data_IF_146170451380
#
_entry.id   IF_146170451380
#
_cell.length_a   1.000
_cell.length_b   1.000
_cell.length_c   1.000
_cell.angle_alpha   90.00
_cell.angle_beta   90.00
_cell.angle_gamma   90.00
#
_symmetry.space_group_name_H-M   'P 1'
#
loop_
_entity.id
_entity.type
_entity.pdbx_description
1 polymer ?
#
# COMPACT_ATOMS: atom_id res chain seq x y z
N UNK A 1 51.89 -4.84 -28.68
CA UNK A 1 53.06 -6.27 -28.55
C UNK A 1 51.66 -7.12 -28.24
N UNK A 2 51.22 -8.36 -28.74
CA UNK A 2 50.57 -9.57 -27.75
C UNK A 2 49.37 -9.16 -26.97
N UNK A 3 48.02 -10.02 -27.37
CA UNK A 3 47.26 -11.17 -28.35
C UNK A 3 46.23 -11.23 -28.34
N UNK A 4 45.72 -11.29 -29.23
CA UNK A 4 44.20 -12.36 -29.37
C UNK A 4 43.20 -11.61 -28.64
N UNK A 5 41.70 -12.71 -28.53
CA UNK A 5 40.57 -13.45 -29.80
C UNK A 5 39.17 -12.85 -29.03
N UNK A 6 38.58 -12.72 -29.94
CA UNK A 6 38.36 -13.98 -31.52
C UNK A 6 37.12 -12.46 -32.01
N UNK A 7 36.63 -13.30 -33.08
CA UNK A 7 35.42 -12.56 -33.54
C UNK A 7 34.23 -13.49 -34.23
N UNK A 8 32.77 -12.91 -33.60
CA UNK A 8 31.74 -13.41 -34.67
C UNK A 8 31.49 -15.43 -34.82
N UNK A 9 29.86 -15.94 -34.96
CA UNK A 9 29.19 -15.71 -35.76
C UNK A 9 28.13 -16.02 -35.34
N UNK A 10 26.27 -15.24 -35.46
CA UNK A 10 25.09 -16.24 -35.63
C UNK A 10 24.84 -16.70 -37.09
N UNK A 11 24.60 -17.95 -37.17
CA UNK A 11 24.06 -18.69 -37.75
C UNK A 11 23.11 -19.37 -38.53
N UNK A 12 21.65 -19.26 -38.68
CA UNK A 12 20.63 -19.97 -39.33
C UNK A 12 20.95 -20.92 -39.68
N UNK A 13 20.04 -22.05 -39.66
CA UNK A 13 19.66 -23.41 -40.65
C UNK A 13 18.63 -23.23 -41.28
N UNK A 14 18.68 -23.43 -42.63
CA UNK A 14 17.54 -23.46 -43.74
C UNK A 14 18.16 -24.41 -44.88
N UNK A 15 17.09 -25.32 -44.71
CA UNK A 15 17.05 -26.26 -46.13
C UNK A 15 17.72 -27.48 -46.30
N UNK A 16 17.75 -28.30 -46.02
CA UNK A 16 18.45 -29.67 -46.68
C UNK A 16 17.67 -30.64 -47.83
N UNK A 17 18.15 -30.60 -48.85
CA UNK A 17 17.54 -31.32 -49.85
C UNK A 17 18.37 -32.14 -50.67
N UNK A 18 18.84 -33.37 -51.48
CA UNK A 18 18.63 -33.54 -52.38
C UNK A 18 20.15 -34.72 -52.12
N UNK A 19 20.21 -35.71 -52.04
CA UNK A 19 20.73 -37.19 -52.71
C UNK A 19 22.26 -37.51 -52.51
N UNK A 20 22.01 -38.91 -51.63
CA UNK A 20 23.40 -39.89 -51.72
C UNK A 20 22.66 -41.47 -51.75
N UNK A 21 23.53 -42.00 -52.88
CA UNK A 21 23.70 -43.34 -53.30
C UNK A 21 23.49 -44.17 -52.36
N UNK A 22 22.34 -45.02 -52.99
CA UNK A 22 22.04 -46.70 -52.70
C UNK A 22 23.05 -47.49 -51.94
N UNK A 23 22.70 -48.46 -51.06
CA UNK A 23 22.92 -49.66 -51.15
C UNK A 23 21.61 -50.63 -50.34
N UNK A 24 21.41 -51.90 -50.17
CA UNK A 24 20.43 -52.71 -50.08
C UNK A 24 20.48 -53.32 -49.07
N UNK A 25 19.60 -53.81 -48.28
CA UNK A 25 18.45 -54.80 -48.13
C UNK A 25 17.50 -54.98 -47.08
N UNK A 26 16.68 -55.88 -47.11
CA UNK A 26 15.81 -56.31 -46.35
C UNK A 26 16.04 -56.59 -44.40
N UNK A 27 14.74 -55.52 -44.37
CA UNK A 27 14.74 -56.16 -42.87
C UNK A 27 13.55 -55.25 -42.07
N UNK A 28 12.22 -56.23 -41.64
CA UNK A 28 10.96 -55.73 -40.99
C UNK A 28 11.22 -56.24 -39.64
N UNK A 29 11.51 -54.96 -39.06
CA UNK A 29 11.42 -55.43 -37.25
C UNK A 29 10.01 -54.04 -36.87
N UNK A 30 9.11 -54.30 -36.13
CA UNK A 30 8.23 -53.32 -35.45
C UNK A 30 9.01 -53.39 -34.04
N UNK A 31 9.04 -52.68 -33.41
CA UNK A 31 9.60 -52.42 -31.69
C UNK A 31 8.12 -51.43 -31.25
N UNK A 32 7.30 -51.94 -30.89
CA UNK A 32 6.08 -50.57 -29.72
C UNK A 32 7.31 -49.88 -28.33
N UNK A 33 7.46 -49.24 -28.52
CA UNK A 33 7.38 -48.76 -26.71
C UNK A 33 6.66 -47.05 -26.63
N UNK A 34 5.58 -47.68 -26.14
CA UNK A 34 5.27 -46.29 -25.34
C UNK A 34 5.76 -45.65 -24.82
N UNK A 35 6.02 -44.00 -25.13
CA UNK A 35 6.69 -43.12 -24.03
C UNK A 35 5.80 -42.33 -23.75
N UNK A 36 5.49 -42.36 -22.09
CA UNK A 36 4.13 -41.47 -22.13
C UNK A 36 4.91 -39.97 -21.57
N UNK A 37 4.28 -39.09 -21.62
CA UNK A 37 4.33 -37.73 -22.19
C UNK A 37 3.81 -37.35 -20.91
N UNK A 38 4.63 -36.66 -19.53
CA UNK A 38 4.27 -35.83 -18.80
C UNK A 38 4.19 -34.48 -18.95
N UNK A 39 3.45 -33.75 -19.05
CA UNK A 39 3.62 -32.73 -19.36
C UNK A 39 4.72 -31.23 -18.20
N UNK A 40 5.53 -31.12 -18.66
CA UNK A 40 6.05 -30.46 -17.40
C UNK A 40 6.33 -28.90 -18.29
N UNK A 41 5.24 -28.13 -17.49
CA UNK A 41 4.95 -26.28 -17.94
C UNK A 41 6.14 -26.09 -17.11
N UNK A 42 6.65 -25.60 -18.49
CA UNK A 42 8.35 -24.13 -18.47
C UNK A 42 7.14 -23.27 -17.73
N UNK A 43 8.21 -23.09 -16.54
CA UNK A 43 7.85 -21.88 -15.48
C UNK A 43 8.30 -20.59 -16.41
N UNK A 44 7.54 -19.74 -17.11
CA UNK A 44 8.28 -18.12 -17.72
C UNK A 44 9.11 -17.39 -16.72
N UNK A 45 10.19 -17.05 -17.98
CA UNK A 45 11.19 -16.10 -16.82
C UNK A 45 11.02 -14.89 -16.63
N UNK A 46 11.35 -14.31 -15.56
CA UNK A 46 11.60 -12.92 -15.05
C UNK A 46 12.47 -12.19 -15.84
N UNK A 47 11.77 -11.12 -16.50
CA UNK A 47 12.08 -10.22 -17.61
C UNK A 47 12.62 -8.98 -16.86
N UNK A 48 13.30 -8.59 -16.56
CA UNK A 48 13.86 -7.03 -15.90
C UNK A 48 13.35 -6.57 -16.35
N UNK A 49 12.31 -5.36 -16.15
CA UNK A 49 11.70 -3.85 -16.72
C UNK A 49 12.45 -2.72 -15.98
N UNK A 50 13.07 -3.26 -14.66
CA UNK A 50 13.37 -1.96 -13.88
C UNK A 50 13.81 -0.79 -14.21
N UNK A 51 13.48 0.37 -14.34
CA UNK A 51 13.74 1.78 -14.53
C UNK A 51 13.05 2.62 -15.92
N UNK A 52 11.67 2.02 -16.19
CA UNK A 52 11.00 2.42 -17.46
C UNK A 52 9.94 2.80 -16.83
N UNK A 53 9.46 4.12 -17.50
CA UNK A 53 8.52 4.89 -17.30
C UNK A 53 7.31 4.36 -18.55
N UNK A 54 6.19 4.14 -17.95
CA UNK A 54 5.48 3.81 -19.01
C UNK A 54 3.96 4.77 -18.83
N UNK A 55 2.77 4.87 -19.71
CA UNK A 55 1.91 5.84 -19.41
C UNK A 55 0.65 4.78 -19.74
N UNK A 56 -0.19 4.94 -18.59
CA UNK A 56 -1.79 4.67 -18.47
C UNK A 56 -2.57 5.15 -19.67
N UNK A 57 -3.28 3.88 -20.33
CA UNK A 57 -4.00 4.39 -21.53
C UNK A 57 -4.92 3.19 -21.38
N UNK A 58 -6.39 4.18 -21.17
CA UNK A 58 -7.63 3.36 -21.06
C UNK A 58 -8.75 4.06 -22.68
N UNK A 59 -9.13 3.15 -23.01
CA UNK A 59 -10.24 3.47 -24.18
C UNK A 59 -11.60 4.44 -24.12
N UNK A 60 -11.53 4.95 -23.01
CA UNK A 60 -12.70 5.52 -22.61
C UNK A 60 -12.04 6.52 -21.62
N UNK A 61 -11.29 6.73 -21.16
CA UNK A 61 -10.23 7.53 -20.22
C UNK A 61 -11.01 7.47 -18.57
N UNK A 62 -11.55 6.12 -18.53
CA UNK A 62 -11.75 6.04 -17.16
C UNK A 62 -10.70 6.16 -16.04
N UNK A 63 -9.48 5.41 -16.20
CA UNK A 63 -8.41 5.11 -15.37
C UNK A 63 -8.33 3.95 -15.41
N UNK A 64 -7.19 3.17 -14.60
CA UNK A 64 -6.68 1.99 -14.72
C UNK A 64 -6.70 1.44 -13.32
N UNK A 65 -7.71 0.49 -12.72
CA UNK A 65 -7.79 0.60 -11.53
C UNK A 65 -6.06 -0.36 -10.73
N UNK A 66 -5.77 0.78 -9.41
CA UNK A 66 -4.80 -0.23 -8.72
C UNK A 66 -5.15 -0.93 -7.95
N UNK A 67 -4.77 -2.44 -7.64
CA UNK A 67 -5.27 -3.52 -6.94
C UNK A 67 -4.40 -3.68 -6.37
N UNK A 68 -4.75 -4.40 -4.65
CA UNK A 68 -4.34 -4.96 -4.14
C UNK A 68 -3.22 -6.16 -4.30
N UNK A 69 -3.53 -7.27 -5.19
CA UNK A 69 -2.58 -7.88 -5.44
C UNK A 69 -3.04 -8.36 -7.51
N UNK A 70 -1.96 -9.14 -7.96
CA UNK A 70 -2.05 -9.59 -9.36
C UNK A 70 -3.04 -10.31 -10.12
N UNK A 71 -4.18 -9.72 -9.84
CA UNK A 71 -5.40 -10.10 -10.43
C UNK A 71 -6.73 -9.02 -10.78
N UNK A 72 -7.92 -9.71 -11.16
CA UNK A 72 -9.02 -9.00 -11.13
C UNK A 72 -9.87 -8.99 -9.90
N UNK A 73 -9.83 -10.16 -9.39
CA UNK A 73 -10.19 -10.74 -7.86
C UNK A 73 -9.86 -9.86 -6.93
N UNK A 74 -8.67 -9.22 -6.89
CA UNK A 74 -8.44 -8.29 -5.80
C UNK A 74 -9.42 -7.06 -6.05
N UNK A 75 -9.03 -6.31 -4.82
CA UNK A 75 -9.61 -5.41 -4.27
C UNK A 75 -9.02 -4.13 -5.28
N UNK A 76 -9.85 -3.27 -5.19
CA UNK A 76 -9.08 -1.94 -5.97
C UNK A 76 -9.33 -0.73 -5.13
N UNK A 77 -7.56 -0.77 -4.84
CA UNK A 77 -7.59 0.77 -4.04
C UNK A 77 -7.89 1.99 -4.01
N UNK A 78 -7.21 2.69 -5.59
CA UNK A 78 -7.30 3.54 -5.72
C UNK A 78 -7.38 3.50 -7.96
N UNK A 79 -7.86 4.48 -8.18
CA UNK A 79 -7.94 4.34 -10.24
C UNK A 79 -6.71 5.46 -10.39
N UNK A 80 -5.65 5.07 -11.46
CA UNK A 80 -4.45 5.65 -11.65
C UNK A 80 -5.23 6.50 -13.14
N UNK A 81 -5.49 7.98 -13.05
CA UNK A 81 -5.86 8.42 -14.20
C UNK A 81 -5.58 8.79 -16.07
N UNK A 82 -5.85 8.71 -16.60
CA UNK A 82 -5.82 8.07 -18.32
C UNK A 82 -4.93 9.14 -18.33
N UNK A 83 -3.42 8.28 -18.93
CA UNK A 83 -2.37 9.19 -19.55
C UNK A 83 -1.57 10.04 -18.74
N UNK A 84 -1.66 9.50 -16.77
CA UNK A 84 -0.55 9.53 -15.81
C UNK A 84 0.70 8.36 -16.23
N UNK A 85 2.18 8.50 -15.78
CA UNK A 85 2.80 8.14 -16.04
C UNK A 85 3.41 6.82 -14.80
N UNK A 86 3.37 6.14 -14.62
CA UNK A 86 3.76 4.73 -13.46
C UNK A 86 5.30 4.33 -13.85
N UNK A 87 5.57 4.13 -13.03
CA UNK A 87 7.26 3.09 -13.39
C UNK A 87 6.78 1.47 -13.01
N UNK A 88 7.46 0.51 -13.49
CA UNK A 88 7.24 -0.58 -13.07
C UNK A 88 8.34 -1.06 -11.94
N UNK A 89 7.70 -1.26 -10.63
CA UNK A 89 8.41 -1.95 -9.57
C UNK A 89 8.77 -3.63 -9.63
N UNK A 90 8.16 -4.52 -9.49
CA UNK A 90 7.43 -5.77 -9.95
C UNK A 90 6.43 -6.46 -11.16
N UNK A 91 7.09 -7.12 -11.88
CA UNK A 91 5.92 -7.57 -12.40
C UNK A 91 5.59 -9.25 -12.12
N UNK A 92 4.19 -9.72 -12.55
CA UNK A 92 3.71 -11.04 -12.48
C UNK A 92 3.07 -11.34 -13.17
N UNK A 93 3.17 -12.27 -14.14
CA UNK A 93 2.22 -12.29 -15.71
C UNK A 93 2.13 -11.16 -16.54
N UNK A 94 0.88 -10.99 -16.68
CA UNK A 94 0.15 -9.54 -17.10
C UNK A 94 0.20 -8.72 -16.30
N UNK A 95 0.70 -8.74 -14.87
CA UNK A 95 0.40 -7.57 -13.83
C UNK A 95 1.69 -7.11 -13.33
N UNK A 96 1.46 -5.87 -13.62
CA UNK A 96 2.75 -4.95 -13.05
C UNK A 96 2.71 -3.91 -11.52
N UNK A 97 3.57 -4.23 -10.73
CA UNK A 97 3.29 -3.22 -9.33
C UNK A 97 3.77 -2.19 -9.70
N UNK A 98 2.65 -1.59 -9.15
CA UNK A 98 3.44 0.44 -9.63
C UNK A 98 2.91 1.29 -8.64
N UNK A 99 4.15 2.32 -8.32
CA UNK A 99 3.54 3.50 -7.55
C UNK A 99 2.35 4.68 -8.01
N UNK A 100 2.03 5.02 -7.29
CA UNK A 100 0.87 6.48 -7.64
C UNK A 100 0.75 7.20 -6.64
N UNK A 101 1.19 8.01 -6.48
CA UNK A 101 1.53 9.14 -5.62
C UNK A 101 1.52 8.39 -4.18
N UNK A 102 1.17 8.55 -3.19
CA UNK A 102 1.34 6.92 -1.60
C UNK A 102 1.07 5.98 -1.83
N UNK A 103 0.14 5.82 -3.09
CA UNK A 103 -0.33 4.17 -3.35
C UNK A 103 0.58 3.22 -3.85
N UNK A 104 0.64 2.09 -3.73
CA UNK A 104 1.48 1.05 -4.74
C UNK A 104 0.81 -0.50 -4.71
N UNK A 105 0.50 -0.69 -6.01
CA UNK A 105 -0.55 -1.57 -5.89
C UNK A 105 -0.43 -2.46 -7.53
N UNK A 106 -1.16 -3.50 -8.07
CA UNK A 106 -1.18 -3.90 -9.00
C UNK A 106 -2.07 -3.26 -10.49
N UNK A 107 -1.44 -3.22 -11.43
CA UNK A 107 -2.07 -2.96 -12.41
C UNK A 107 -2.26 -4.16 -13.87
N UNK A 108 -2.76 -4.30 -14.80
CA UNK A 108 -2.50 -4.41 -15.80
C UNK A 108 -1.89 -4.42 -16.94
N UNK A 109 -1.02 -4.99 -17.30
CA UNK A 109 -0.32 -4.62 -18.33
C UNK A 109 -0.40 -4.31 -19.88
N UNK A 110 -1.75 -4.29 -20.03
CA UNK A 110 -2.40 -4.36 -21.37
C UNK A 110 -3.00 -3.03 -21.53
N UNK A 111 -2.96 -2.22 -20.47
CA UNK A 111 -3.02 -0.60 -20.44
C UNK A 111 -1.83 0.29 -20.02
N UNK A 112 -0.52 -0.24 -20.51
CA UNK A 112 0.61 0.53 -20.03
C UNK A 112 1.10 0.49 -21.06
N UNK A 113 1.80 1.92 -21.82
CA UNK A 113 2.72 1.90 -22.69
C UNK A 113 3.74 2.70 -22.83
N UNK A 114 4.76 1.99 -23.15
CA UNK A 114 6.41 2.65 -22.79
C UNK A 114 6.08 3.80 -23.38
N UNK A 115 6.93 4.70 -22.71
CA UNK A 115 7.41 6.40 -23.11
C UNK A 115 8.78 6.43 -23.87
N UNK A 116 8.90 6.40 -25.06
CA UNK A 116 10.00 6.83 -25.41
C UNK A 116 10.06 8.29 -25.77
N UNK A 117 11.12 9.00 -24.55
CA UNK A 117 11.48 10.49 -24.64
C UNK A 117 12.60 10.32 -23.74
N UNK A 118 13.89 11.16 -24.43
CA UNK A 118 15.12 10.94 -24.19
C UNK A 118 15.12 12.46 -23.57
N UNK A 119 16.04 12.18 -22.85
CA UNK A 119 16.43 13.80 -21.47
C UNK A 119 17.70 13.16 -20.33
N UNK A 120 18.57 14.31 -20.07
CA UNK A 120 19.67 13.99 -19.99
C UNK A 120 20.74 13.33 -19.04
N UNK A 121 21.78 12.67 -19.18
CA UNK A 121 22.23 11.81 -18.30
C UNK A 121 23.28 13.08 -17.65
N UNK A 122 23.06 12.61 -15.83
CA UNK A 122 24.44 13.62 -15.22
C UNK A 122 25.21 12.44 -14.97
N UNK A 123 26.38 12.43 -15.08
CA UNK A 123 27.16 11.30 -14.20
C UNK A 123 27.80 11.31 -13.00
N UNK A 124 28.04 10.58 -11.95
CA UNK A 124 28.44 10.67 -10.91
C UNK A 124 28.79 9.51 -10.56
N UNK A 125 30.71 8.82 -10.04
CA UNK A 125 31.45 7.82 -10.47
C UNK A 125 31.41 7.04 -8.84
N UNK A 126 31.73 5.85 -8.95
CA UNK A 126 32.74 4.83 -7.52
C UNK A 126 31.79 4.24 -6.70
N UNK A 127 32.07 3.21 -6.17
CA UNK A 127 32.10 1.57 -6.91
C UNK A 127 31.79 0.74 -6.79
N UNK A 128 31.61 0.24 -7.58
CA UNK A 128 31.10 -1.91 -7.20
C UNK A 128 31.51 -2.47 -5.91
N UNK A 129 31.01 -2.60 -5.22
CA UNK A 129 31.50 -3.87 -4.08
C UNK A 129 30.52 -5.02 -3.78
N UNK A 130 30.05 -6.00 -3.78
CA UNK A 130 29.08 -6.52 -4.32
C UNK A 130 28.93 -7.67 -2.88
N UNK A 131 28.07 -8.16 -2.69
CA UNK A 131 27.72 -9.11 -1.64
C UNK A 131 27.29 -8.55 -0.21
N UNK A 132 26.21 -8.49 0.77
CA UNK A 132 25.21 -9.45 0.62
C UNK A 132 23.51 -8.48 1.10
N UNK A 133 22.79 -9.48 0.23
CA UNK A 133 21.37 -9.36 1.29
C UNK A 133 21.00 -9.76 2.65
N UNK A 134 20.56 -8.87 3.86
CA UNK A 134 19.72 -9.69 4.88
C UNK A 134 19.05 -10.30 4.49
N UNK A 135 19.04 -11.88 5.16
CA UNK A 135 17.89 -12.50 4.78
C UNK A 135 16.46 -11.98 5.12
N UNK A 136 15.58 -12.18 4.91
CA UNK A 136 14.09 -11.81 5.84
C UNK A 136 14.60 -12.62 6.97
N UNK A 137 14.32 -11.93 8.70
CA UNK A 137 13.77 -12.36 9.48
C UNK A 137 12.66 -13.03 9.83
N UNK A 138 12.45 -13.79 9.23
CA UNK A 138 10.83 -14.72 9.65
C UNK A 138 11.12 -15.52 10.47
N UNK A 139 10.30 -15.57 11.47
CA UNK A 139 10.76 -16.17 12.76
C UNK A 139 11.50 -16.74 13.78
N UNK A 140 12.09 -16.28 14.62
CA UNK A 140 12.38 -16.18 15.66
C UNK A 140 11.26 -15.55 17.19
N UNK A 141 10.65 -16.25 18.41
CA UNK A 141 10.80 -16.02 19.83
C UNK A 141 9.74 -14.61 19.71
N UNK A 142 8.49 -14.82 19.58
CA UNK A 142 7.69 -13.97 20.38
C UNK A 142 7.52 -12.55 20.88
N UNK A 143 8.23 -11.70 20.03
CA UNK A 143 8.62 -10.54 20.04
C UNK A 143 7.23 -9.70 19.08
N UNK A 144 7.02 -8.37 19.35
CA UNK A 144 6.19 -8.15 18.51
C UNK A 144 6.56 -7.87 16.95
N UNK A 145 6.65 -7.43 15.78
CA UNK A 145 7.00 -7.94 14.54
C UNK A 145 7.71 -6.65 14.32
N UNK A 146 7.87 -5.70 15.07
CA UNK A 146 8.80 -4.04 14.77
C UNK A 146 9.51 -4.06 16.12
N UNK A 147 10.24 -5.04 17.10
CA UNK A 147 10.61 -4.65 18.01
C UNK A 147 12.19 -4.83 17.44
N UNK A 148 12.79 -4.99 16.27
CA UNK A 148 13.78 -4.81 15.82
C UNK A 148 14.34 -2.90 15.73
N UNK A 149 13.32 -2.80 15.70
CA UNK A 149 13.09 -1.10 15.36
C UNK A 149 13.05 -0.29 16.77
N UNK A 150 12.76 -1.36 18.19
CA UNK A 150 12.38 -0.56 19.12
C UNK A 150 10.69 -0.50 19.78
N UNK A 151 10.01 -0.51 18.31
CA UNK A 151 8.24 -0.91 18.95
C UNK A 151 8.05 -2.09 19.67
N UNK A 152 7.52 -1.68 20.91
CA UNK A 152 6.96 -3.11 21.66
C UNK A 152 5.41 -2.24 22.31
N UNK A 153 4.68 -2.11 21.42
CA UNK A 153 3.02 -1.69 21.90
C UNK A 153 2.70 -2.95 22.86
N UNK A 154 2.09 -1.95 24.31
CA UNK A 154 1.41 -2.92 25.37
C UNK A 154 0.08 -3.18 24.11
N UNK A 155 -0.15 -4.59 24.59
CA UNK A 155 -1.79 -5.47 24.14
C UNK A 155 -2.72 -4.31 25.16
N UNK A 156 -4.16 -3.72 24.76
CA UNK A 156 -4.69 -3.50 25.42
C UNK A 156 -6.39 -3.93 24.29
N UNK A 157 -6.94 -4.13 25.85
CA UNK A 157 -8.41 -4.54 25.96
C UNK A 157 -9.50 -3.61 25.36
N UNK A 158 -10.29 -3.56 24.66
CA UNK A 158 -11.17 -2.60 24.46
C UNK A 158 -12.34 -3.07 25.52
N UNK A 159 -12.21 -1.58 26.43
CA UNK A 159 -13.66 -1.84 27.72
C UNK A 159 -15.08 -1.24 26.86
N UNK A 160 -16.04 -2.06 26.96
CA UNK A 160 -17.19 -2.33 26.34
C UNK A 160 -17.88 -0.87 26.76
N UNK A 161 -17.68 -0.16 28.01
CA UNK A 161 -18.33 0.72 28.84
C UNK A 161 -17.61 2.32 28.34
N UNK A 162 -16.53 2.32 27.25
CA UNK A 162 -15.40 3.58 27.10
C UNK A 162 -14.71 3.11 26.03
N UNK A 163 -15.71 2.46 24.93
CA UNK A 163 -14.72 1.75 23.39
C UNK A 163 -14.36 3.02 22.66
N UNK A 164 -15.20 4.26 22.58
CA UNK A 164 -14.73 5.16 22.08
C UNK A 164 -13.85 6.05 22.34
N UNK A 165 -13.50 5.74 24.00
CA UNK A 165 -11.78 6.44 24.25
C UNK A 165 -10.57 5.03 24.35
N UNK A 166 -10.80 4.11 23.42
CA UNK A 166 -9.89 3.47 23.51
C UNK A 166 -8.17 4.56 22.57
N UNK A 167 -7.56 4.11 23.14
CA UNK A 167 -6.02 4.94 22.59
C UNK A 167 -5.67 4.26 21.98
N UNK A 168 -5.00 4.05 20.62
CA UNK A 168 -4.62 3.44 19.81
C UNK A 168 -3.31 4.10 18.89
N UNK A 169 -1.66 4.01 19.42
CA UNK A 169 -1.01 4.78 18.93
C UNK A 169 0.47 3.49 19.07
N UNK A 170 1.25 4.34 19.00
CA UNK A 170 3.14 3.48 18.77
C UNK A 170 3.23 2.87 20.61
N UNK A 171 2.29 2.96 21.14
CA UNK A 171 2.66 1.96 22.40
C UNK A 171 1.94 1.35 23.13
N UNK A 172 0.52 1.27 22.14
CA UNK A 172 -0.97 0.78 22.32
C UNK A 172 -1.59 -0.27 21.35
N UNK A 173 -1.43 -1.51 21.37
CA UNK A 173 -2.33 -2.44 19.91
C UNK A 173 -3.44 -3.11 20.44
N UNK A 174 -4.28 -2.93 19.25
CA UNK A 174 -5.49 -4.35 19.62
C UNK A 174 -5.10 -5.56 19.78
N UNK A 175 -5.55 -6.46 20.62
CA UNK A 175 -5.55 -7.72 20.64
C UNK A 175 -5.06 -8.70 19.62
N UNK A 176 -4.17 -9.55 19.35
CA UNK A 176 -4.34 -10.41 18.25
C UNK A 176 -5.47 -11.28 17.86
N UNK A 177 -5.48 -11.31 15.97
CA UNK A 177 -7.21 -11.11 15.18
C UNK A 177 -8.66 -10.51 15.79
N UNK A 178 -7.79 -9.50 16.81
CA UNK A 178 -8.89 -8.49 16.36
C UNK A 178 -10.01 -8.05 15.15
N UNK A 179 -11.01 -8.41 14.89
CA UNK A 179 -11.91 -7.89 13.81
C UNK A 179 -13.14 -6.85 14.67
N UNK A 180 -13.24 -5.85 14.32
CA UNK A 180 -14.41 -5.18 15.00
C UNK A 180 -15.88 -5.75 14.04
N UNK A 181 -17.46 -5.85 14.35
CA UNK A 181 -18.16 -5.95 13.82
C UNK A 181 -18.47 -4.34 12.87
N UNK A 182 -18.51 -4.57 11.48
CA UNK A 182 -18.43 -3.21 10.47
C UNK A 182 -19.94 -2.66 9.96
N UNK A 183 -19.91 -2.04 9.59
CA UNK A 183 -21.14 -1.20 8.44
C UNK A 183 -20.96 -0.03 7.93
N UNK A 184 -21.06 -0.09 6.73
CA UNK A 184 -21.05 0.79 5.96
C UNK A 184 -21.08 2.14 6.29
N UNK A 185 -19.87 2.81 6.00
CA UNK A 185 -19.79 4.37 6.65
C UNK A 185 -20.88 5.44 5.92
N UNK A 186 -21.23 5.52 4.61
CA UNK A 186 -21.83 5.95 3.97
C UNK A 186 -22.70 4.94 2.99
N UNK A 187 -24.22 4.72 2.98
CA UNK A 187 -24.69 3.81 2.39
C UNK A 187 -24.53 3.83 0.56
N UNK A 188 -24.00 2.77 -0.23
CA UNK A 188 -23.07 2.49 -0.79
C UNK A 188 -21.89 3.15 -0.74
N UNK A 189 -21.08 3.22 -0.29
CA UNK A 189 -19.72 3.77 -0.52
C UNK A 189 -18.14 3.18 -0.83
N UNK A 190 -19.00 1.72 -0.05
CA UNK A 190 -18.15 0.43 0.17
C UNK A 190 -17.04 0.74 1.20
N UNK A 191 -16.74 1.77 1.75
CA UNK A 191 -15.89 2.09 2.61
C UNK A 191 -16.78 1.81 4.51
N UNK A 192 -16.35 0.98 5.21
CA UNK A 192 -16.66 0.40 6.32
C UNK A 192 -15.97 1.18 7.39
N UNK A 193 -16.56 1.32 8.56
CA UNK A 193 -16.52 1.56 10.20
C UNK A 193 -16.77 0.72 11.18
N UNK A 194 -16.55 0.70 12.17
CA UNK A 194 -16.82 -0.38 13.58
C UNK A 194 -18.85 0.03 13.34
N UNK A 195 -19.98 -0.74 13.55
CA UNK A 195 -20.84 -0.34 13.12
C UNK A 195 -21.64 0.55 14.60
N UNK A 196 -20.54 0.56 15.36
CA UNK A 196 -21.51 1.86 16.66
C UNK A 196 -20.89 3.12 16.12
N UNK A 197 -19.86 3.41 15.27
CA UNK A 197 -19.68 4.63 14.28
C UNK A 197 -19.95 5.22 13.29
N UNK A 198 -19.99 4.35 12.37
CA UNK A 198 -21.15 4.22 10.91
C UNK A 198 -22.14 5.45 11.38
N UNK A 199 -22.92 5.06 12.06
CA UNK A 199 -24.13 6.02 12.12
C UNK A 199 -23.88 7.06 12.20
N UNK A 200 -22.74 7.75 13.12
CA UNK A 200 -22.39 9.18 13.30
C UNK A 200 -21.33 9.65 12.01
N UNK A 201 -20.68 8.85 11.23
CA UNK A 201 -20.33 9.22 9.99
C UNK A 201 -21.32 9.18 9.37
N UNK A 202 -22.26 8.98 8.87
CA UNK A 202 -23.67 9.61 8.16
C UNK A 202 -23.87 9.96 8.66
N UNK A 203 -24.59 9.95 9.56
CA UNK A 203 -25.42 12.01 10.29
C UNK A 203 -24.63 12.81 10.02
N UNK A 204 -22.97 13.04 10.29
CA UNK A 204 -22.68 14.24 9.98
C UNK A 204 -22.22 14.23 8.51
N UNK A 205 -22.09 13.38 7.99
CA UNK A 205 -22.00 13.30 6.20
C UNK A 205 -23.64 13.83 5.54
N UNK A 206 -24.77 13.46 6.12
CA UNK A 206 -25.75 14.02 6.10
C UNK A 206 -25.91 15.61 6.28
N UNK A 207 -25.47 16.02 7.33
CA UNK A 207 -25.21 17.58 7.90
C UNK A 207 -24.34 17.78 6.37
N UNK A 208 -23.62 17.84 6.40
CA UNK A 208 -22.51 18.56 5.46
C UNK A 208 -23.22 18.78 4.08
N UNK A 209 -23.36 17.42 3.42
CA UNK A 209 -24.68 17.92 2.52
C UNK A 209 -25.87 18.74 2.28
N UNK A 210 -26.34 19.17 3.63
CA UNK A 210 -27.29 20.25 3.33
C UNK A 210 -26.82 21.50 3.32
N UNK A 211 -25.12 21.68 3.94
CA UNK A 211 -24.81 22.58 3.82
C UNK A 211 -23.82 22.69 2.44
N UNK A 212 -23.99 21.79 1.46
CA UNK A 212 -23.86 21.53 0.03
C UNK A 212 -21.95 21.22 0.01
N UNK A 213 -21.45 20.49 1.44
CA UNK A 213 -20.33 20.10 1.56
C UNK A 213 -20.06 18.56 1.35
N UNK A 214 -19.61 17.99 0.31
CA UNK A 214 -19.22 16.49 0.46
C UNK A 214 -17.76 15.96 1.00
N UNK A 215 -18.35 14.75 2.36
CA UNK A 215 -17.33 14.75 3.18
C UNK A 215 -17.08 13.29 2.35
N UNK A 216 -15.93 12.86 1.37
CA UNK A 216 -15.87 11.73 0.92
C UNK A 216 -15.06 11.01 1.55
N UNK A 217 -15.60 9.54 2.28
CA UNK A 217 -15.19 8.80 2.68
C UNK A 217 -14.18 7.96 2.02
N UNK A 218 -12.77 8.41 2.11
CA UNK A 218 -11.39 7.77 1.52
C UNK A 218 -10.87 6.22 2.06
N UNK A 219 -10.98 6.47 3.91
CA UNK A 219 -10.26 5.26 4.32
C UNK A 219 -10.83 4.77 5.38
N UNK A 220 -11.80 3.68 5.82
CA UNK A 220 -12.46 3.65 7.33
C UNK A 220 -11.45 2.38 7.79
N UNK A 221 -12.33 1.26 8.15
CA UNK A 221 -11.96 0.29 8.27
C UNK A 221 -10.78 -0.60 7.50
N UNK A 222 -9.20 -0.60 8.39
CA UNK A 222 -8.15 -1.11 7.04
C UNK A 222 -7.79 -2.60 8.18
N UNK A 223 -7.59 -3.77 7.62
CA UNK A 223 -7.54 -5.04 8.63
C UNK A 223 -6.19 -4.98 9.15
N UNK A 224 -5.95 -5.97 10.06
CA UNK A 224 -4.69 -5.63 10.24
C UNK A 224 -3.28 -6.43 9.12
N UNK A 225 -4.00 -7.01 8.22
CA UNK A 225 -2.87 -7.45 7.40
C UNK A 225 -2.68 -6.10 6.05
N UNK A 226 -3.86 -5.53 5.91
CA UNK A 226 -3.97 -4.05 4.73
C UNK A 226 -3.13 -3.10 5.66
N UNK A 227 -3.23 -2.64 6.91
CA UNK A 227 -2.59 -2.24 7.74
C UNK A 227 -0.39 -2.92 7.69
N UNK A 228 -0.28 -4.19 7.52
CA UNK A 228 0.87 -4.86 7.56
C UNK A 228 1.17 -3.98 6.18
N UNK A 229 0.44 -4.35 5.27
CA UNK A 229 1.38 -3.99 3.95
C UNK A 229 1.77 -2.32 3.55
N UNK A 230 0.51 -1.59 4.41
CA UNK A 230 0.58 -0.12 4.32
C UNK A 230 1.91 0.75 4.96
N UNK A 231 2.26 -0.09 6.16
CA UNK A 231 3.36 0.10 6.59
C UNK A 231 4.63 -0.33 6.39
N UNK A 232 4.61 -1.64 5.97
CA UNK A 232 6.30 -2.32 4.92
C UNK A 232 6.10 -1.36 3.80
N UNK A 233 5.18 -0.97 3.31
CA UNK A 233 4.77 -0.35 1.96
C UNK A 233 5.73 1.48 2.09
N UNK A 234 5.73 2.20 3.28
CA UNK A 234 6.29 3.21 3.94
C UNK A 234 7.49 2.95 4.27
N UNK A 235 7.84 1.75 5.02
CA UNK A 235 9.30 1.13 5.56
C UNK A 235 10.34 1.11 4.06
N UNK A 236 9.73 0.99 3.04
CA UNK A 236 10.18 0.14 1.57
C UNK A 236 10.62 1.50 0.82
N UNK A 237 9.65 2.25 1.08
CA UNK A 237 9.72 4.16 0.60
C UNK A 237 11.07 4.56 1.71
N UNK A 238 11.31 4.37 2.55
CA UNK A 238 12.28 5.38 2.96
C UNK A 238 13.85 4.32 3.05
N UNK A 239 13.89 3.10 2.92
CA UNK A 239 14.70 2.07 2.75
C UNK A 239 15.35 2.55 1.50
N UNK A 240 14.22 2.87 0.15
CA UNK A 240 14.34 3.48 -1.16
C UNK A 240 15.39 4.85 -1.44
N UNK A 241 15.21 5.85 -0.20
CA UNK A 241 15.86 6.52 -0.42
C UNK A 241 17.30 6.97 0.65
N UNK A 242 17.38 5.59 0.65
CA UNK A 242 19.01 4.83 1.58
C UNK A 242 19.50 5.14 2.99
N UNK A 243 17.87 4.96 3.60
CA UNK A 243 17.54 4.65 5.26
C UNK A 243 18.39 3.01 5.16
N UNK A 244 18.50 3.16 6.13
CA UNK A 244 18.68 1.25 6.91
C UNK A 244 17.10 1.35 7.84
N UNK A 245 17.10 0.11 7.53
CA UNK A 245 15.46 -0.92 7.56
C UNK A 245 15.25 -0.44 9.05
N UNK A 246 15.89 0.00 10.12
CA UNK A 246 15.82 0.34 11.56
C UNK A 246 14.81 1.86 11.62
N UNK A 247 16.28 2.92 10.98
CA UNK A 247 15.46 4.23 10.65
C UNK A 247 14.39 3.89 9.70
N UNK A 248 14.02 3.50 8.87
CA UNK A 248 13.06 3.67 7.97
C UNK A 248 11.62 3.42 8.33
N UNK A 249 11.83 2.12 9.34
CA UNK A 249 11.06 2.05 10.42
C UNK A 249 10.50 3.05 11.30
N UNK A 250 11.14 3.59 11.91
CA UNK A 250 11.58 4.96 13.03
C UNK A 250 10.59 5.80 12.09
N UNK A 251 11.23 6.56 10.64
CA UNK A 251 10.23 6.92 10.00
C UNK A 251 8.92 7.23 9.56
N UNK A 252 8.36 6.00 9.24
CA UNK A 252 7.59 5.31 8.84
C UNK A 252 6.24 5.17 9.46
N UNK A 253 6.60 5.26 11.04
CA UNK A 253 5.90 5.27 11.86
C UNK A 253 5.44 6.36 12.65
N UNK A 254 5.85 7.44 11.95
CA UNK A 254 5.48 8.65 12.15
C UNK A 254 4.50 9.28 11.00
N UNK A 255 3.90 8.20 9.79
CA UNK A 255 3.40 8.48 8.96
C UNK A 255 2.34 7.26 8.64
N UNK A 256 2.76 6.22 8.76
CA UNK A 256 1.92 5.34 8.92
C UNK A 256 2.12 4.35 9.92
N UNK A 257 0.72 4.39 11.26
CA UNK A 257 0.65 3.16 12.38
C UNK A 257 0.96 1.92 12.00
N UNK A 258 1.98 0.93 12.86
CA UNK A 258 1.96 -0.17 12.68
C UNK A 258 0.76 -1.15 12.72
N UNK A 259 0.58 -2.37 12.50
CA UNK A 259 -0.15 -3.37 12.55
C UNK A 259 -0.83 -3.26 13.94
N UNK A 260 -1.73 -3.12 14.02
CA UNK A 260 -2.59 -3.26 15.76
C UNK A 260 -2.95 -2.18 16.20
N UNK A 261 -1.96 -1.34 16.02
CA UNK A 261 -1.67 0.13 16.65
C UNK A 261 -2.53 0.85 16.38
N UNK A 262 -3.26 0.78 14.59
CA UNK A 262 -3.87 2.05 14.35
C UNK A 262 -5.51 2.08 14.45
N UNK A 263 -5.79 3.37 14.30
CA UNK A 263 -7.33 3.65 15.00
C UNK A 263 -7.98 3.18 13.24
N UNK A 264 -7.91 2.78 12.40
CA UNK A 264 -8.84 2.14 11.17
C UNK A 264 -8.81 0.56 11.29
N UNK A 265 -7.77 0.05 12.12
CA UNK A 265 -7.90 -1.50 12.93
C UNK A 265 -9.22 -1.47 13.88
N UNK A 266 -9.04 -0.55 14.83
CA UNK A 266 -10.22 -0.24 15.53
C UNK A 266 -11.69 0.00 14.50
N UNK A 267 -11.58 0.39 13.25
CA UNK A 267 -12.47 0.65 12.61
C UNK A 267 -13.44 1.91 13.18
N UNK A 268 -12.42 2.88 14.10
CA UNK A 268 -12.65 4.32 14.98
C UNK A 268 -11.88 5.13 14.05
N UNK A 269 -11.71 5.27 13.10
CA UNK A 269 -11.11 6.60 12.46
C UNK A 269 -11.42 6.64 10.57
N UNK A 270 -11.73 7.69 10.07
CA UNK A 270 -12.33 7.69 8.63
C UNK A 270 -10.90 8.94 8.16
N UNK A 271 -10.05 8.46 7.09
CA UNK A 271 -9.45 9.17 6.31
C UNK A 271 -10.63 9.84 5.63
N UNK A 272 -11.10 11.47 5.61
CA UNK A 272 -11.39 12.32 4.39
C UNK A 272 -11.28 13.09 3.85
N UNK A 273 -11.82 12.86 2.31
CA UNK A 273 -11.53 13.71 1.49
C UNK A 273 -10.25 13.27 0.65
N UNK A 274 -9.27 13.77 0.28
CA UNK A 274 -7.87 13.41 -0.26
C UNK A 274 -6.57 13.46 0.96
N UNK A 275 -6.12 12.79 0.90
CA UNK A 275 -4.71 11.91 1.67
C UNK A 275 -3.77 12.92 1.73
N UNK A 276 -3.43 14.13 1.37
CA UNK A 276 -2.84 15.38 1.66
C UNK A 276 -2.93 16.38 2.24
N UNK A 277 -1.86 17.08 2.77
CA UNK A 277 -1.45 18.59 3.91
C UNK A 277 -3.11 19.43 2.94
N UNK A 278 -2.57 19.87 1.66
CA UNK A 278 -3.58 20.78 1.10
C UNK A 278 -5.10 20.51 1.18
N UNK A 279 -5.62 19.15 1.66
CA UNK A 279 -6.97 19.27 2.06
C UNK A 279 -7.43 20.15 3.22
N UNK A 280 -6.18 20.63 3.59
CA UNK A 280 -6.74 21.94 4.88
C UNK A 280 -7.55 22.82 4.11
N UNK A 281 -7.24 23.21 3.47
CA UNK A 281 -7.62 24.56 2.20
C UNK A 281 -9.00 23.98 1.59
N UNK A 282 -9.30 23.12 2.11
CA UNK A 282 -10.57 22.36 0.96
C UNK A 282 -12.31 23.03 2.12
N UNK A 283 -12.82 23.67 1.74
CA UNK A 283 -14.00 23.85 2.13
C UNK A 283 -14.77 22.34 3.26
N UNK A 284 -14.61 21.50 2.58
CA UNK A 284 -14.64 20.64 3.70
C UNK A 284 -13.94 20.41 4.66
N UNK A 285 -12.54 20.50 4.67
CA UNK A 285 -11.90 20.82 5.91
C UNK A 285 -12.48 22.12 6.94
N UNK A 286 -12.23 22.74 6.37
CA UNK A 286 -13.60 23.76 6.92
C UNK A 286 -14.64 23.73 7.87
N UNK A 287 -15.18 22.80 6.90
CA UNK A 287 -16.37 22.80 7.57
C UNK A 287 -16.31 21.47 8.87
N UNK A 288 -15.69 20.74 8.87
CA UNK A 288 -15.06 19.63 9.69
C UNK A 288 -14.87 20.54 10.95
N UNK A 289 -13.60 21.08 10.85
CA UNK A 289 -13.04 22.10 11.87
C UNK A 289 -14.31 22.77 12.77
N UNK A 290 -15.27 23.30 11.81
CA UNK A 290 -16.75 23.56 12.96
C UNK A 290 -17.54 22.68 13.62
N UNK A 291 -17.94 21.83 13.11
CA UNK A 291 -18.49 20.72 12.85
C UNK A 291 -18.76 19.38 13.65
N UNK A 292 -17.36 18.84 13.14
CA UNK A 292 -17.61 17.21 12.96
C UNK A 292 -16.92 16.82 14.66
N UNK A 293 -17.32 17.65 15.89
CA UNK A 293 -17.43 17.42 17.11
C UNK A 293 -19.05 16.91 17.44
N UNK A 294 -20.04 17.99 16.87
CA UNK A 294 -20.99 17.37 17.75
C UNK A 294 -21.57 16.00 16.89
N UNK A 295 -20.75 15.42 15.86
CA UNK A 295 -21.28 14.01 15.50
C UNK A 295 -20.08 12.92 16.11
N UNK A 296 -19.14 13.61 17.42
CA UNK A 296 -18.11 12.23 17.88
C UNK A 296 -16.93 12.73 17.56
N UNK A 297 -16.48 13.34 15.88
CA UNK A 297 -15.36 13.14 15.70
C UNK A 297 -13.98 14.43 16.36
N UNK A 298 -13.22 13.97 16.17
CA UNK A 298 -12.07 14.87 16.39
C UNK A 298 -10.85 15.03 15.26
N UNK A 299 -10.39 16.02 14.83
CA UNK A 299 -9.06 15.79 14.26
C UNK A 299 -8.41 15.31 14.72
N UNK A 300 -7.39 14.31 14.51
CA UNK A 300 -7.04 13.39 15.40
C UNK A 300 -4.94 13.76 16.03
N UNK A 301 -4.43 14.36 14.54
CA UNK A 301 -3.14 14.78 14.59
C UNK A 301 -3.20 15.98 13.82
N UNK A 302 -3.59 17.05 14.86
CA UNK A 302 -3.36 18.52 14.57
C UNK A 302 -1.78 18.67 13.60
N UNK A 303 -1.87 20.21 13.16
CA UNK A 303 -0.72 20.69 13.29
C UNK A 303 0.17 21.00 14.06
N UNK A 304 0.08 21.74 15.13
CA UNK A 304 0.56 22.39 16.08
C UNK A 304 2.41 20.95 16.34
N UNK A 305 3.24 21.73 16.28
CA UNK A 305 4.04 20.85 16.97
C UNK A 305 4.59 20.07 18.16
N UNK A 306 3.58 20.81 19.08
CA UNK A 306 3.95 20.22 20.68
C UNK A 306 2.31 18.75 20.73
N UNK A 307 1.81 19.27 19.93
CA UNK A 307 1.21 18.01 19.87
C UNK A 307 1.38 16.63 18.48
N UNK A 308 1.98 16.73 17.65
CA UNK A 308 2.24 16.33 17.11
C UNK A 308 3.85 15.31 18.03
N UNK A 309 4.49 16.06 18.91
CA UNK A 309 5.51 15.68 20.05
C UNK A 309 4.76 14.43 21.10
N UNK A 310 3.28 14.75 21.19
CA UNK A 310 2.76 14.05 21.82
C UNK A 310 1.87 12.60 21.30
N UNK A 311 1.02 12.81 19.92
CA UNK A 311 0.81 11.76 19.52
C UNK A 311 1.59 11.28 18.53
N UNK A 312 2.82 11.88 18.32
CA UNK A 312 4.20 11.18 17.65
C UNK A 312 3.77 10.82 16.31
N UNK A 313 2.45 11.45 15.52
CA UNK A 313 2.35 11.17 14.38
C UNK A 313 2.41 12.29 13.59
N UNK A 314 2.70 12.77 12.13
CA UNK A 314 2.07 13.69 11.08
C UNK A 314 1.22 14.40 11.30
N UNK A 315 1.41 15.66 10.87
CA UNK A 315 -0.15 16.64 10.50
C UNK A 315 -0.97 15.46 9.86
N UNK A 316 -2.16 15.35 10.17
CA UNK A 316 -2.57 14.54 9.14
C UNK A 316 -4.44 15.08 8.96
N UNK A 317 -4.33 16.09 8.42
CA UNK A 317 -5.94 17.03 8.09
C UNK A 317 -7.27 15.88 7.76
N UNK A 318 -6.82 15.05 6.63
CA UNK A 318 -7.86 13.83 6.62
C UNK A 318 -8.21 12.82 7.59
N UNK A 319 -7.04 12.96 8.60
CA UNK A 319 -7.59 11.91 9.49
C UNK A 319 -8.71 12.23 10.87
N UNK A 320 -9.87 11.90 10.87
CA UNK A 320 -11.21 12.29 12.18
C UNK A 320 -11.16 11.05 12.68
N UNK A 321 -11.24 11.00 13.92
CA UNK A 321 -11.51 10.15 14.91
C UNK A 321 -12.51 10.49 15.75
N UNK A 322 -13.00 9.14 15.73
CA UNK A 322 -14.52 9.05 16.69
C UNK A 322 -14.30 9.19 18.33
N UNK A 323 -14.36 9.51 18.94
CA UNK A 323 -14.60 9.60 20.12
C UNK A 323 -15.81 9.60 21.21
N UNK A 324 -17.06 9.38 20.35
CA UNK A 324 -18.39 9.97 21.13
C UNK A 324 -18.24 11.58 21.25
N UNK A 325 -19.79 12.37 21.85
CA UNK A 325 -20.08 13.56 21.22
C UNK A 325 -19.72 14.78 22.21
N UNK A 326 -19.81 14.00 23.32
CA UNK A 326 -19.79 14.59 24.56
C UNK A 326 -17.70 14.67 24.89
N UNK A 327 -17.08 13.83 24.02
CA UNK A 327 -15.89 13.91 24.40
C UNK A 327 -15.40 14.49 23.43
N UNK A 328 -15.17 14.85 22.08
CA UNK A 328 -15.17 15.33 21.06
C UNK A 328 -15.28 16.76 21.68
N UNK A 329 -16.49 17.07 22.28
CA UNK A 329 -16.51 18.76 22.45
C UNK A 329 -15.88 19.33 23.44
N UNK A 330 -15.67 17.94 24.31
CA UNK A 330 -14.12 18.70 25.55
C UNK A 330 -13.00 18.76 24.70
N UNK A 331 -12.41 17.86 23.88
CA UNK A 331 -11.22 18.25 23.05
C UNK A 331 -11.19 19.16 22.56
N UNK A 332 -11.90 19.80 21.86
CA UNK A 332 -12.10 20.77 20.94
C UNK A 332 -12.20 22.07 21.79
N UNK A 333 -13.15 22.13 22.83
CA UNK A 333 -13.15 22.82 23.90
C UNK A 333 -11.95 23.27 24.96
N UNK A 334 -10.92 22.18 24.55
CA UNK A 334 -9.37 22.28 25.69
C UNK A 334 -8.53 22.57 24.72
N UNK A 335 -8.43 22.15 23.30
CA UNK A 335 -7.18 22.09 22.17
C UNK A 335 -6.44 21.18 22.96
N UNK A 336 -6.91 19.99 23.28
CA UNK A 336 -5.92 19.24 23.90
C UNK A 336 -6.20 18.01 22.56
N UNK A 337 -5.15 16.97 22.47
CA UNK A 337 -5.26 15.62 22.01
C UNK A 337 -5.74 14.51 22.71
N UNK A 338 -6.04 13.43 21.80
CA UNK A 338 -6.50 11.76 23.00
C UNK A 338 -6.06 11.76 24.23
N UNK A 339 -4.51 11.85 23.56
CA UNK A 339 -3.57 11.98 24.76
C UNK A 339 -3.74 12.14 26.72
N UNK A 340 -3.56 13.70 25.80
CA UNK A 340 -3.64 14.85 26.84
C UNK A 340 -5.03 14.95 27.71
N UNK A 341 -5.92 14.56 27.08
CA UNK A 341 -7.75 13.89 27.50
C UNK A 341 -7.72 12.93 28.26
N UNK A 342 -7.20 11.50 27.88
CA UNK A 342 -7.05 10.44 28.90
C UNK A 342 -5.78 10.87 29.79
N UNK A 343 -5.01 11.89 30.04
CA UNK A 343 -4.28 11.96 30.84
C UNK A 343 -3.17 11.07 30.97
N UNK A 344 -2.40 10.39 29.25
CA UNK A 344 -1.77 9.82 29.63
C UNK A 344 -0.23 10.29 28.43
N UNK A 345 0.94 9.82 28.73
CA UNK A 345 2.28 10.73 28.26
C UNK A 345 3.02 9.75 27.81
#
# INVERSE_FOLDING_TARGET
MKMKKFLAVISAALLVISTLSACSMSGSVEVETEFKVEEVTEKEGTTTVAGKTFVVKTNDGSGLNLRSGAGTEYDVITTIADGHTVQIINQQGSWANVTYGTYTGWVNMDYLNETTTVAPIVETTAPSGATSSPENPDTQSGGYLYSYAGFNPAEITINDSSWNLTLLNRHYTLPEGYVPQLSEAVRGSGVYLDYRVAPHYQEMYDAALQDGITLTPNSGYRSYQTQKTNFENKINYYVSQGYDRVTATQNASRVVLLPGTSEHNAGFAMDIGWVTEDFENSPAFAWLMENAQDYGFILRYPESEDKQAITEIIYEPWHWRYVGVDAAKEIKASGQVLEEYLGVR
#
